data_IF_482215984432
#
_entry.id   IF_482215984432
#
_cell.length_a   1.000
_cell.length_b   1.000
_cell.length_c   1.000
_cell.angle_alpha   90.00
_cell.angle_beta   90.00
_cell.angle_gamma   90.00
#
_symmetry.space_group_name_H-M   'P 1'
#
loop_
_entity.id
_entity.type
_entity.pdbx_description
1 polymer ?
#
# COMPACT_ATOMS: atom_id res chain seq x y z
N UNK A 1 -42.93 -63.87 54.28
CA UNK A 1 -42.19 -63.04 53.48
C UNK A 1 -42.19 -62.25 52.85
N UNK A 2 -42.64 -61.04 52.41
CA UNK A 2 -43.22 -60.46 51.86
C UNK A 2 -41.58 -59.45 51.27
N UNK A 3 -41.94 -59.18 49.80
CA UNK A 3 -40.83 -58.99 48.99
C UNK A 3 -40.22 -57.03 49.14
N UNK A 4 -39.10 -56.79 48.66
CA UNK A 4 -38.68 -55.40 48.99
C UNK A 4 -39.28 -55.00 47.45
N UNK A 5 -39.03 -53.62 47.81
CA UNK A 5 -39.40 -52.64 47.08
C UNK A 5 -38.57 -52.16 46.06
N UNK A 6 -38.06 -52.38 44.83
CA UNK A 6 -37.49 -51.63 43.65
C UNK A 6 -37.97 -50.72 42.91
N UNK A 7 -37.21 -49.62 43.02
CA UNK A 7 -36.95 -48.79 42.03
C UNK A 7 -38.27 -47.59 41.52
N UNK A 8 -38.31 -46.51 42.00
CA UNK A 8 -38.95 -45.37 41.04
C UNK A 8 -38.19 -44.87 40.07
N UNK A 9 -38.78 -45.04 39.07
CA UNK A 9 -38.17 -44.70 37.11
C UNK A 9 -38.47 -43.15 37.42
N UNK A 10 -37.21 -42.47 38.03
CA UNK A 10 -37.10 -40.71 37.65
C UNK A 10 -37.53 -39.95 36.64
N UNK A 11 -39.03 -40.38 36.07
CA UNK A 11 -39.87 -39.63 35.07
C UNK A 11 -40.17 -38.12 35.45
N UNK A 12 -38.80 -37.38 35.03
CA UNK A 12 -39.00 -36.04 34.30
C UNK A 12 -37.97 -34.88 34.42
N UNK A 13 -36.93 -35.55 33.36
CA UNK A 13 -36.17 -34.77 32.71
C UNK A 13 -37.09 -34.00 31.91
N UNK A 14 -37.19 -32.16 32.41
CA UNK A 14 -37.78 -31.31 31.46
C UNK A 14 -36.89 -31.81 30.24
N UNK A 15 -37.82 -32.53 29.19
CA UNK A 15 -36.61 -32.36 27.98
C UNK A 15 -36.39 -30.91 27.11
N UNK A 16 -34.65 -30.99 27.19
CA UNK A 16 -34.45 -29.38 27.04
C UNK A 16 -35.41 -28.89 26.07
N UNK A 17 -35.77 -28.17 26.24
CA UNK A 17 -37.28 -27.76 25.17
C UNK A 17 -35.95 -27.28 23.45
N UNK A 18 -36.14 -28.26 22.83
CA UNK A 18 -35.77 -27.97 21.61
C UNK A 18 -36.22 -27.03 20.91
N UNK A 19 -35.34 -26.11 21.08
CA UNK A 19 -35.38 -24.81 20.35
C UNK A 19 -35.15 -24.84 19.05
N UNK A 20 -35.67 -25.49 18.13
CA UNK A 20 -35.71 -25.30 16.74
C UNK A 20 -35.58 -23.51 16.87
N UNK A 21 -34.54 -22.92 16.94
CA UNK A 21 -34.52 -21.54 16.24
C UNK A 21 -34.72 -21.80 14.62
N UNK A 22 -36.06 -21.35 14.39
CA UNK A 22 -35.99 -21.49 12.89
C UNK A 22 -34.83 -20.14 12.31
N UNK A 23 -33.63 -21.14 11.82
CA UNK A 23 -32.77 -19.70 11.17
C UNK A 23 -33.25 -19.34 9.83
N UNK A 24 -34.88 -18.71 10.06
CA UNK A 24 -35.15 -17.89 9.07
C UNK A 24 -34.10 -16.94 8.72
N UNK A 25 -33.81 -16.74 7.14
CA UNK A 25 -32.35 -15.78 6.96
C UNK A 25 -31.77 -15.59 7.34
N UNK A 26 -31.10 -16.22 8.37
CA UNK A 26 -29.73 -16.42 8.58
C UNK A 26 -28.35 -16.72 7.72
N UNK A 27 -28.68 -17.92 6.86
CA UNK A 27 -28.09 -17.91 5.81
C UNK A 27 -28.14 -16.66 4.77
N UNK A 28 -29.08 -16.08 4.31
CA UNK A 28 -29.00 -15.21 3.37
C UNK A 28 -28.04 -13.84 3.57
N UNK A 29 -28.45 -13.50 5.10
CA UNK A 29 -27.09 -12.20 6.04
C UNK A 29 -25.98 -12.60 5.89
N UNK A 30 -25.49 -14.06 6.31
CA UNK A 30 -24.26 -14.27 5.60
C UNK A 30 -23.75 -14.23 4.23
N UNK A 31 -24.29 -14.59 3.68
CA UNK A 31 -24.13 -14.48 1.92
C UNK A 31 -23.89 -13.15 1.99
N UNK A 32 -24.82 -12.45 2.01
CA UNK A 32 -24.77 -11.12 2.05
C UNK A 32 -23.73 -9.67 2.53
N UNK A 33 -23.19 -10.48 3.72
CA UNK A 33 -21.80 -10.28 4.06
C UNK A 33 -20.70 -10.07 3.70
N UNK A 34 -20.59 -12.17 2.85
CA UNK A 34 -19.31 -12.11 2.46
C UNK A 34 -19.51 -11.38 0.89
N UNK A 35 -20.37 -11.01 0.34
CA UNK A 35 -20.31 -10.63 -0.96
C UNK A 35 -19.98 -8.98 -0.54
N UNK A 36 -20.21 -8.38 0.46
CA UNK A 36 -20.00 -6.81 1.38
C UNK A 36 -18.48 -6.96 1.39
N UNK A 37 -17.99 -7.73 2.11
CA UNK A 37 -16.74 -8.33 2.28
C UNK A 37 -15.48 -8.11 1.46
N UNK A 38 -16.49 -9.22 0.00
CA UNK A 38 -15.49 -9.07 -1.12
C UNK A 38 -15.20 -8.09 -1.96
N UNK A 39 -16.59 -7.19 -2.16
CA UNK A 39 -16.69 -5.45 -2.61
C UNK A 39 -15.17 -4.93 -1.90
N UNK A 40 -15.75 -4.62 -0.79
CA UNK A 40 -14.48 -3.68 0.27
C UNK A 40 -13.12 -4.63 -0.07
N UNK A 41 -12.93 -5.64 -0.09
CA UNK A 41 -11.61 -6.38 0.16
C UNK A 41 -10.69 -6.25 -1.40
N UNK A 42 -11.64 -6.01 -2.57
CA UNK A 42 -11.08 -6.30 -4.01
C UNK A 42 -11.15 -4.45 -4.27
N UNK A 43 -12.24 -3.57 -3.60
CA UNK A 43 -11.98 -2.29 -3.85
C UNK A 43 -10.62 -1.25 -3.08
N UNK A 44 -10.46 -1.58 -1.88
CA UNK A 44 -9.53 -1.19 -0.99
C UNK A 44 -8.13 -2.11 -1.38
N UNK A 45 -8.62 -3.28 -2.01
CA UNK A 45 -7.04 -4.04 -2.57
C UNK A 45 -6.52 -3.14 -3.68
N UNK A 46 -7.60 -2.44 -4.84
CA UNK A 46 -7.13 -2.02 -6.19
C UNK A 46 -6.11 -1.13 -5.77
N UNK A 47 -6.86 -0.10 -4.92
CA UNK A 47 -7.04 1.29 -4.58
C UNK A 47 -5.31 1.51 -3.40
N UNK A 48 -4.82 0.52 -3.01
CA UNK A 48 -3.83 0.19 -2.42
C UNK A 48 -2.69 0.18 -3.67
N UNK A 49 -2.65 -1.03 -4.45
CA UNK A 49 -2.02 -1.52 -5.55
C UNK A 49 -1.55 0.04 -6.03
N UNK A 50 -2.61 0.80 -6.66
CA UNK A 50 -2.25 1.88 -7.47
C UNK A 50 -1.35 2.90 -6.76
N UNK A 51 -1.59 3.01 -5.26
CA UNK A 51 -1.16 4.07 -4.82
C UNK A 51 0.39 3.87 -4.49
N UNK A 52 0.78 2.30 -3.80
CA UNK A 52 2.26 2.16 -3.87
C UNK A 52 3.29 2.18 -5.27
N UNK A 53 2.09 2.67 -6.41
CA UNK A 53 2.68 2.29 -7.76
C UNK A 53 2.71 0.61 -8.07
N UNK A 54 2.43 1.02 -9.39
CA UNK A 54 2.23 -0.95 -10.05
C UNK A 54 3.13 -1.71 -9.53
N UNK A 55 2.65 -3.02 -9.91
CA UNK A 55 3.45 -4.14 -9.60
C UNK A 55 5.22 -4.13 -10.46
N UNK A 56 5.18 -3.08 -11.28
CA UNK A 56 6.85 -2.52 -11.64
C UNK A 56 7.68 -1.65 -10.78
N UNK A 57 7.91 -2.01 -9.27
CA UNK A 57 8.18 -1.13 -8.75
C UNK A 57 9.70 -0.32 -9.00
N UNK A 58 9.97 0.78 -9.49
CA UNK A 58 11.61 1.35 -9.76
C UNK A 58 11.92 1.46 -8.51
N UNK A 59 13.26 0.31 -8.25
CA UNK A 59 13.89 0.54 -7.37
C UNK A 59 14.96 1.71 -7.03
N UNK A 60 14.69 2.60 -6.13
CA UNK A 60 15.99 3.90 -5.94
C UNK A 60 16.48 3.89 -4.70
N UNK A 61 17.69 3.96 -4.09
CA UNK A 61 18.73 4.59 -3.24
C UNK A 61 19.56 5.59 -3.04
N UNK A 62 19.06 6.64 -2.64
CA UNK A 62 19.83 7.50 -1.99
C UNK A 62 21.19 6.98 -1.99
N UNK A 63 22.49 7.47 -2.25
CA UNK A 63 24.03 6.62 -1.59
C UNK A 63 24.28 8.27 -0.87
N UNK A 64 24.25 9.24 -1.32
CA UNK A 64 24.73 10.62 -0.53
C UNK A 64 23.68 12.01 -1.41
N UNK A 65 23.76 12.78 -0.93
CA UNK A 65 23.66 14.25 -1.50
C UNK A 65 24.78 15.19 -0.54
N UNK A 66 24.72 16.46 -1.23
CA UNK A 66 25.41 17.42 -0.69
C UNK A 66 24.95 18.85 -1.25
N UNK A 67 25.07 19.84 -0.52
CA UNK A 67 24.78 21.20 -0.44
C UNK A 67 26.08 21.98 -1.00
N UNK A 68 25.80 22.63 -1.86
CA UNK A 68 27.19 23.37 -2.43
C UNK A 68 27.16 24.72 -2.02
N UNK A 69 25.95 25.25 -2.47
CA UNK A 69 25.70 26.97 -2.00
C UNK A 69 23.99 27.23 -1.92
N UNK A 70 23.75 28.15 -1.34
CA UNK A 70 22.56 28.85 -1.30
C UNK A 70 21.73 28.57 -2.62
N UNK A 71 22.32 28.08 -3.83
CA UNK A 71 21.71 27.63 -4.60
C UNK A 71 21.59 26.50 -5.76
N UNK A 72 22.45 25.61 -4.96
CA UNK A 72 22.83 24.95 -5.64
C UNK A 72 23.12 23.04 -4.80
N UNK A 73 22.29 22.31 -4.53
CA UNK A 73 22.88 20.55 -4.43
C UNK A 73 22.77 19.76 -5.23
N UNK A 74 23.48 18.91 -4.90
CA UNK A 74 23.75 17.65 -5.79
C UNK A 74 23.90 16.46 -4.53
N UNK A 75 22.87 15.44 -5.72
CA UNK A 75 22.33 13.94 -5.00
C UNK A 75 22.79 12.98 -6.16
N UNK A 76 23.79 11.95 -5.18
CA UNK A 76 24.06 10.73 -6.30
C UNK A 76 22.68 9.60 -5.92
N UNK A 77 22.56 8.99 -6.27
CA UNK A 77 21.68 7.82 -5.88
C UNK A 77 21.76 6.80 -6.92
N UNK A 78 21.20 5.60 -6.62
CA UNK A 78 21.34 4.15 -7.45
C UNK A 78 20.04 4.18 -7.82
N UNK A 79 19.49 3.78 -9.20
CA UNK A 79 18.25 3.44 -9.33
C UNK A 79 18.91 2.11 -10.29
N UNK A 80 17.20 0.87 -9.75
CA UNK A 80 17.38 -0.20 -10.76
C UNK A 80 15.50 -0.41 -11.20
N UNK A 81 15.32 -0.25 -12.21
CA UNK A 81 14.16 -0.24 -13.26
C UNK A 81 14.17 -1.01 -14.18
N UNK A 82 13.23 -1.68 -14.77
CA UNK A 82 12.86 -2.51 -15.89
C UNK A 82 12.74 -1.66 -17.08
N UNK A 83 11.95 -0.63 -17.30
CA UNK A 83 11.77 0.18 -18.06
C UNK A 83 12.71 1.40 -17.94
N UNK A 84 12.51 2.33 -19.11
CA UNK A 84 13.11 3.95 -19.14
C UNK A 84 12.14 4.74 -17.81
N UNK A 85 12.73 5.63 -16.81
CA UNK A 85 12.03 6.14 -15.82
C UNK A 85 12.70 7.50 -15.55
N UNK A 86 11.42 8.35 -15.08
CA UNK A 86 11.68 9.61 -15.22
C UNK A 86 11.75 9.56 -13.50
N UNK A 87 12.77 10.20 -12.76
CA UNK A 87 12.96 10.56 -11.42
C UNK A 87 13.23 11.90 -11.21
N UNK A 88 12.24 11.84 -10.50
CA UNK A 88 11.79 13.72 -9.75
C UNK A 88 12.30 13.91 -8.23
N UNK A 89 13.71 15.24 -8.68
CA UNK A 89 14.32 14.74 -7.13
C UNK A 89 14.05 16.03 -6.81
N UNK A 90 13.94 16.08 -5.25
CA UNK A 90 13.38 17.33 -4.95
C UNK A 90 14.51 18.26 -3.74
N UNK A 91 14.85 19.11 -3.50
CA UNK A 91 15.69 19.65 -2.27
C UNK A 91 14.21 20.58 -1.92
N UNK A 92 14.67 20.76 -0.27
CA UNK A 92 13.66 21.29 0.84
C UNK A 92 14.70 22.39 1.78
N UNK A 93 14.36 22.98 2.25
CA UNK A 93 14.69 24.06 3.49
C UNK A 93 14.76 23.04 4.55
N UNK A 94 15.27 23.82 5.83
CA UNK A 94 15.04 23.25 7.09
C UNK A 94 13.94 23.05 7.99
N UNK A 95 12.91 23.81 6.85
CA UNK A 95 11.27 23.62 7.08
C UNK A 95 10.44 23.33 6.28
N UNK A 96 11.09 22.07 5.28
CA UNK A 96 10.84 21.43 4.23
C UNK A 96 9.84 22.02 3.50
N UNK A 97 10.11 23.14 3.32
CA UNK A 97 9.54 23.52 2.13
C UNK A 97 10.09 23.49 0.69
N UNK A 98 9.88 22.84 -0.24
CA UNK A 98 10.51 22.57 -1.36
C UNK A 98 11.16 24.14 -1.70
N UNK A 99 12.50 23.75 -2.25
CA UNK A 99 13.72 25.32 -2.92
C UNK A 99 14.00 24.73 -4.06
N UNK A 100 13.82 23.98 -4.97
CA UNK A 100 14.05 23.07 -5.78
C UNK A 100 14.10 21.83 -6.33
N UNK A 101 13.76 21.72 -7.27
CA UNK A 101 13.44 20.08 -8.33
C UNK A 101 14.03 20.49 -9.71
N UNK A 102 14.29 18.71 -9.84
CA UNK A 102 14.67 18.28 -11.28
C UNK A 102 14.23 17.21 -11.40
N UNK A 103 14.10 16.93 -12.82
CA UNK A 103 13.76 15.77 -13.53
C UNK A 103 15.07 15.12 -13.78
N UNK A 104 15.42 13.89 -13.68
CA UNK A 104 16.56 13.02 -14.57
C UNK A 104 16.02 11.69 -14.87
N UNK A 105 16.74 12.13 -16.48
CA UNK A 105 15.41 10.38 -16.62
C UNK A 105 17.09 9.35 -16.65
N UNK A 106 16.39 8.47 -16.62
CA UNK A 106 17.00 7.27 -16.17
C UNK A 106 16.94 6.01 -17.42
N UNK A 107 17.90 5.36 -17.75
CA UNK A 107 17.69 3.87 -18.32
C UNK A 107 17.02 2.93 -17.94
N UNK A 108 16.82 2.11 -18.69
CA UNK A 108 17.09 0.28 -18.54
C UNK A 108 17.82 -0.30 -17.22
N UNK A 109 17.63 -0.86 -16.65
CA UNK A 109 18.72 -1.22 -15.74
C UNK A 109 19.19 -0.56 -14.50
N UNK A 110 20.05 -1.33 -13.38
CA UNK A 110 20.91 -0.71 -12.59
C UNK A 110 21.90 0.20 -12.81
N UNK A 111 21.82 1.80 -12.44
CA UNK A 111 22.22 3.01 -12.72
C UNK A 111 23.06 3.65 -11.70
N UNK A 112 24.08 4.15 -11.39
CA UNK A 112 24.73 5.21 -10.38
C UNK A 112 24.46 6.21 -11.28
N UNK A 113 23.39 7.30 -10.41
CA UNK A 113 23.13 8.41 -11.39
C UNK A 113 23.51 9.74 -10.29
N UNK A 114 24.05 10.44 -10.62
CA UNK A 114 24.26 12.22 -10.30
C UNK A 114 23.75 13.03 -11.09
N UNK A 115 22.52 13.95 -10.18
CA UNK A 115 22.03 15.10 -10.54
C UNK A 115 22.59 16.10 -9.64
N UNK A 116 22.64 17.42 -10.32
CA UNK A 116 22.88 18.59 -9.78
C UNK A 116 21.35 19.24 -9.83
N UNK A 117 21.18 20.06 -8.85
CA UNK A 117 19.07 20.68 -8.43
C UNK A 117 20.31 21.94 -8.09
N UNK A 118 19.43 23.13 -9.24
CA UNK A 118 19.37 23.99 -8.60
C UNK A 118 18.47 24.84 -7.54
N UNK A 119 18.76 25.45 -6.87
CA UNK A 119 17.45 26.16 -5.68
C UNK A 119 17.60 27.29 -5.82
N UNK A 120 15.82 28.07 -5.45
CA UNK A 120 16.26 29.67 -5.14
C UNK A 120 16.38 30.46 -3.86
N UNK A 121 17.19 29.10 -3.22
CA UNK A 121 17.49 29.36 -1.51
C UNK A 121 18.22 28.23 -0.85
N UNK A 122 18.83 27.88 -0.10
CA UNK A 122 20.30 27.11 1.04
C UNK A 122 18.90 25.88 1.04
N UNK A 123 19.39 24.45 0.81
CA UNK A 123 18.70 23.39 0.70
C UNK A 123 19.29 22.83 1.79
N UNK A 124 18.55 22.16 2.98
CA UNK A 124 18.68 21.46 4.11
C UNK A 124 18.86 20.02 3.59
N UNK A 125 18.01 19.75 2.55
CA UNK A 125 17.40 18.54 2.36
C UNK A 125 17.58 17.95 1.17
N UNK A 126 17.89 16.79 0.31
CA UNK A 126 17.59 16.07 -1.00
C UNK A 126 16.91 14.99 -0.92
N UNK A 127 16.03 14.76 -1.67
CA UNK A 127 15.59 13.44 -2.00
C UNK A 127 15.12 13.28 -3.08
N UNK A 128 14.90 11.63 -3.79
CA UNK A 128 14.49 11.46 -4.88
C UNK A 128 13.23 11.17 -4.15
N UNK A 129 12.05 11.96 -4.82
CA UNK A 129 10.71 12.36 -4.41
C UNK A 129 9.81 11.10 -5.22
N UNK A 130 10.00 10.80 -6.10
CA UNK A 130 9.32 9.56 -7.02
C UNK A 130 10.31 9.17 -8.65
N UNK A 131 9.99 8.15 -8.49
CA UNK A 131 10.75 7.50 -9.56
C UNK A 131 9.73 6.57 -10.35
N UNK A 132 9.53 7.28 -11.73
CA UNK A 132 8.01 6.40 -12.57
C UNK A 132 8.99 6.04 -13.71
N UNK A 133 8.58 4.94 -14.29
CA UNK A 133 8.92 4.49 -15.55
C UNK A 133 7.75 5.59 -16.29
N UNK A 134 8.61 5.45 -17.40
CA UNK A 134 7.78 5.80 -18.46
C UNK A 134 6.90 5.37 -19.19
N UNK A 135 6.35 4.66 -18.70
CA UNK A 135 4.83 3.58 -19.35
C UNK A 135 4.59 4.53 -20.79
N UNK A 136 4.93 3.72 -21.97
CA UNK A 136 3.95 4.29 -23.18
C UNK A 136 2.82 4.99 -22.86
N UNK A 137 2.81 6.25 -22.87
CA UNK A 137 1.49 7.08 -22.52
C UNK A 137 1.18 7.26 -24.10
N UNK A 138 1.71 6.38 -25.14
CA UNK A 138 0.28 6.39 -26.50
C UNK A 138 -1.34 5.94 -25.74
N UNK A 139 -1.74 7.22 -24.72
CA UNK A 139 -3.07 7.63 -24.82
C UNK A 139 -3.81 8.24 -26.15
N UNK A 140 -4.10 7.91 -27.14
CA UNK A 140 -4.66 7.81 -27.98
C UNK A 140 -6.03 8.69 -27.57
N UNK A 141 -6.06 9.67 -27.34
CA UNK A 141 -7.60 10.32 -26.93
C UNK A 141 -8.45 10.31 -28.23
N UNK A 142 -9.70 9.55 -27.41
CA UNK A 142 -10.71 9.54 -28.32
C UNK A 142 -11.78 8.91 -26.67
#
# INVERSE_FOLDING_TARGET
MPSKPSDVPSDAAPAAAGRRRRLGNRPVFFLMGIVVAAVFTVGWGIALVSYNGGLGSTSYQVVAWRVLSDSEATISFQVNTRDPALCLVSASDARHVQVGQTEVPVEAGVQDVHARIETVREASTVEVTSCREQGSQNDPAQ
#
